data_IF_283339640468
#
_entry.id   IF_283339640468
#
_cell.length_a   1.000
_cell.length_b   1.000
_cell.length_c   1.000
_cell.angle_alpha   90.00
_cell.angle_beta   90.00
_cell.angle_gamma   90.00
#
_symmetry.space_group_name_H-M   'P 1'
#
loop_
_entity.id
_entity.type
_entity.pdbx_description
1 polymer ?
#
# COMPACT_ATOMS: atom_id res chain seq x y z
N UNK A 1 -41.57 1.27 19.66
CA UNK A 1 -40.60 0.12 19.96
C UNK A 1 -40.77 -0.36 18.65
N UNK A 2 -40.04 0.00 17.76
CA UNK A 2 -39.40 -0.76 16.42
C UNK A 2 -38.17 -1.17 16.49
N UNK A 3 -37.52 -2.10 16.59
CA UNK A 3 -36.16 -2.34 16.48
C UNK A 3 -35.79 -3.28 15.38
N UNK A 4 -34.95 -3.47 14.70
CA UNK A 4 -34.92 -4.34 13.62
C UNK A 4 -35.47 -3.56 12.10
N UNK A 5 -34.28 -2.92 11.14
CA UNK A 5 -33.38 -4.09 10.71
C UNK A 5 -32.31 -3.54 9.99
N UNK A 6 -31.06 -2.82 11.10
CA UNK A 6 -29.90 -2.42 10.21
C UNK A 6 -29.16 -4.21 9.50
N UNK A 7 -29.92 -4.24 8.59
CA UNK A 7 -29.12 -5.22 7.34
C UNK A 7 -27.91 -4.55 7.56
N UNK A 8 -26.44 -5.40 7.84
CA UNK A 8 -25.08 -5.29 7.67
C UNK A 8 -24.82 -5.32 6.39
N UNK A 9 -24.83 -3.40 6.06
CA UNK A 9 -24.39 -3.51 4.68
C UNK A 9 -23.46 -3.47 4.30
N UNK A 10 -23.62 -4.92 3.38
CA UNK A 10 -22.41 -5.14 2.10
C UNK A 10 -21.78 -4.20 1.65
N UNK A 11 -21.11 -3.26 2.03
CA UNK A 11 -20.48 -2.73 0.97
C UNK A 11 -20.50 -2.93 -0.42
N UNK A 12 -20.83 -2.02 -1.35
CA UNK A 12 -20.95 -2.20 -2.52
C UNK A 12 -19.87 -3.28 -3.33
N UNK A 13 -19.28 -4.35 -3.79
CA UNK A 13 -18.11 -4.86 -4.35
C UNK A 13 -17.39 -3.80 -5.50
N UNK A 14 -16.29 -3.24 -5.14
CA UNK A 14 -15.50 -2.12 -5.82
C UNK A 14 -15.75 -2.65 -6.98
N UNK A 15 -16.45 -1.01 -7.69
CA UNK A 15 -16.25 -0.33 -8.80
C UNK A 15 -15.26 -0.90 -9.99
N UNK A 16 -15.15 -1.10 -11.23
CA UNK A 16 -14.50 -1.34 -12.26
C UNK A 16 -13.20 -0.63 -12.24
N UNK A 17 -13.52 1.04 -11.73
CA UNK A 17 -12.40 1.98 -11.51
C UNK A 17 -11.56 1.68 -10.30
N UNK A 18 -12.31 1.62 -9.54
CA UNK A 18 -11.48 0.98 -8.25
C UNK A 18 -10.84 -0.10 -8.37
N UNK A 19 -10.79 -0.84 -9.04
CA UNK A 19 -10.24 -2.26 -9.00
C UNK A 19 -9.26 -2.07 -9.73
N UNK A 20 -9.14 -0.97 -10.85
CA UNK A 20 -7.84 -0.11 -11.88
C UNK A 20 -6.87 0.20 -11.51
N UNK A 21 -7.41 1.27 -10.51
CA UNK A 21 -7.13 1.77 -9.70
C UNK A 21 -5.51 0.94 -8.56
N UNK A 22 -6.33 0.36 -7.57
CA UNK A 22 -5.63 -1.31 -7.13
C UNK A 22 -4.37 -1.89 -7.86
N UNK A 23 -4.38 -2.07 -9.11
CA UNK A 23 -3.94 -3.00 -9.79
C UNK A 23 -2.88 -2.25 -10.01
N UNK A 24 -3.03 -0.85 -10.59
CA UNK A 24 -2.05 0.05 -10.71
C UNK A 24 -0.76 0.38 -9.35
N UNK A 25 -1.71 0.06 -7.88
CA UNK A 25 -1.18 0.59 -6.94
C UNK A 25 -0.04 -0.85 -6.87
N UNK A 26 -0.43 -1.70 -6.99
CA UNK A 26 0.12 -2.86 -6.96
C UNK A 26 1.15 -3.24 -7.96
N UNK A 27 1.30 -2.95 -8.80
CA UNK A 27 1.94 -2.38 -9.93
C UNK A 27 2.92 -1.76 -9.53
N UNK A 28 2.75 -0.71 -9.16
CA UNK A 28 3.62 0.54 -8.40
C UNK A 28 4.52 -0.11 -7.53
N UNK A 29 3.36 -0.62 -6.64
CA UNK A 29 4.12 -1.48 -5.19
C UNK A 29 5.16 -2.22 -5.71
N UNK A 30 5.10 -3.14 -6.29
CA UNK A 30 6.40 -4.24 -7.08
C UNK A 30 7.18 -3.65 -7.51
N UNK A 31 7.61 -2.19 -8.48
CA UNK A 31 8.24 -1.36 -9.40
C UNK A 31 8.97 -1.03 -7.95
N UNK A 32 8.48 -0.61 -6.38
CA UNK A 32 9.00 -0.04 -5.21
C UNK A 32 9.97 -0.71 -4.56
N UNK A 33 9.49 -1.59 -4.36
CA UNK A 33 10.12 -3.29 -3.41
C UNK A 33 11.32 -3.23 -4.37
N UNK A 34 11.10 -3.82 -6.12
CA UNK A 34 12.73 -3.94 -6.48
C UNK A 34 13.32 -2.96 -6.72
N UNK A 35 12.88 -1.99 -6.73
CA UNK A 35 13.91 -0.15 -6.55
C UNK A 35 14.75 -0.36 -4.88
N UNK A 36 14.11 -0.77 -3.95
CA UNK A 36 14.11 -0.03 -2.66
C UNK A 36 14.84 -1.19 -1.83
N UNK A 37 14.26 -2.28 -1.55
CA UNK A 37 14.72 -3.68 -1.29
C UNK A 37 16.48 -3.96 -1.04
N UNK A 38 16.57 -4.00 -2.25
CA UNK A 38 17.98 -4.16 -2.21
C UNK A 38 19.21 -3.24 -1.33
N UNK A 39 18.08 -1.81 -1.21
CA UNK A 39 19.15 -1.14 -0.28
C UNK A 39 18.90 -0.73 0.72
N UNK A 40 17.85 -1.80 1.23
CA UNK A 40 17.54 -2.17 2.64
C UNK A 40 16.13 -1.12 3.54
N UNK A 41 15.43 -0.81 2.58
CA UNK A 41 14.34 -0.53 2.61
C UNK A 41 12.98 -2.07 2.68
N UNK A 42 12.38 -2.15 4.16
CA UNK A 42 11.66 -3.06 4.50
C UNK A 42 10.51 -3.18 3.95
N UNK A 43 9.96 -2.05 3.64
CA UNK A 43 8.40 -1.52 3.30
C UNK A 43 8.36 -0.09 3.43
N UNK A 44 6.78 0.26 3.76
CA UNK A 44 6.59 1.79 3.75
C UNK A 44 5.43 1.89 5.00
N UNK A 45 5.66 3.20 5.42
CA UNK A 45 5.37 4.06 6.38
C UNK A 45 4.21 4.91 5.75
N UNK A 46 3.25 4.52 6.62
CA UNK A 46 1.83 5.71 6.32
C UNK A 46 1.11 5.89 7.79
N UNK A 47 1.09 7.35 7.55
CA UNK A 47 0.15 7.96 8.53
C UNK A 47 -0.50 7.73 8.60
N UNK A 48 -1.29 7.24 9.66
CA UNK A 48 -2.61 6.91 9.72
C UNK A 48 -3.67 7.93 10.47
N UNK A 49 -4.38 8.70 9.77
CA UNK A 49 -5.52 9.67 9.95
C UNK A 49 -6.24 9.17 11.43
N UNK A 50 -6.89 8.21 11.05
CA UNK A 50 -7.40 7.62 12.23
C UNK A 50 -7.12 7.39 14.25
N UNK A 51 -6.09 6.87 13.65
CA UNK A 51 -5.12 6.29 15.01
C UNK A 51 -4.38 7.26 15.69
N UNK A 52 -4.06 8.54 14.73
CA UNK A 52 -3.10 9.28 15.11
C UNK A 52 -1.55 8.90 15.06
N UNK A 53 -1.15 7.51 14.66
CA UNK A 53 0.21 6.50 14.46
C UNK A 53 0.97 6.27 13.34
N UNK A 54 2.20 5.82 13.13
CA UNK A 54 2.29 5.91 12.05
C UNK A 54 2.38 4.31 11.83
N UNK A 55 1.80 4.15 10.57
CA UNK A 55 1.93 2.36 10.76
C UNK A 55 2.75 2.36 9.60
N UNK A 56 3.86 0.98 9.89
CA UNK A 56 4.78 0.30 9.16
C UNK A 56 3.99 -0.76 8.47
N UNK A 57 4.02 -0.79 7.34
CA UNK A 57 3.53 -2.34 6.35
C UNK A 57 5.09 -2.58 5.60
N UNK A 58 5.81 -3.83 5.92
CA UNK A 58 6.36 -4.37 4.72
C UNK A 58 5.90 -5.10 3.58
N UNK A 59 6.78 -5.22 2.80
CA UNK A 59 6.35 -5.21 1.28
C UNK A 59 5.25 -6.55 0.81
N UNK A 60 5.53 -7.35 1.92
CA UNK A 60 4.54 -8.45 1.14
C UNK A 60 3.17 -8.80 2.04
N UNK A 61 3.12 -7.38 3.07
CA UNK A 61 1.89 -7.06 4.30
C UNK A 61 1.14 -6.40 3.34
N UNK A 62 1.79 -5.16 3.15
CA UNK A 62 0.93 -4.13 2.30
C UNK A 62 0.11 -4.76 0.48
N UNK A 63 1.07 -5.85 0.32
CA UNK A 63 0.77 -6.11 -1.33
C UNK A 63 0.08 -7.40 -0.58
N UNK A 64 -0.08 -7.50 0.10
CA UNK A 64 -1.43 -9.06 0.55
C UNK A 64 -2.76 -8.37 0.80
N UNK A 65 -2.45 -7.46 1.40
CA UNK A 65 -3.68 -6.31 1.88
C UNK A 65 -4.33 -5.75 0.47
N UNK A 66 -3.68 -5.20 -0.18
CA UNK A 66 -4.02 -4.38 -1.63
C UNK A 66 -4.64 -5.62 -2.16
N UNK A 67 -3.68 -6.83 -2.77
CA UNK A 67 -4.39 -8.20 -3.55
C UNK A 67 -6.23 -8.71 -2.35
N UNK A 68 -6.15 -8.69 -0.94
CA UNK A 68 -7.24 -8.92 -0.47
C UNK A 68 -8.58 -7.72 -0.73
N UNK A 69 -8.23 -6.82 -0.16
CA UNK A 69 -8.64 -5.76 -1.02
C UNK A 69 -9.80 -5.60 -2.26
N UNK A 70 -8.80 -6.39 -3.54
CA UNK A 70 -9.10 -6.27 -4.98
C UNK A 70 -10.28 -8.01 -4.84
N UNK A 71 -9.75 -8.80 -4.17
CA UNK A 71 -10.39 -9.89 -4.10
C UNK A 71 -12.12 -9.69 -3.06
N UNK A 72 -11.56 -8.96 -1.83
CA UNK A 72 -12.72 -9.20 -1.10
C UNK A 72 -13.56 -8.02 -0.73
N UNK A 73 -13.00 -7.16 -1.22
CA UNK A 73 -13.55 -5.49 -1.43
C UNK A 73 -13.37 -5.13 0.24
N UNK A 74 -12.82 -5.83 0.96
CA UNK A 74 -12.38 -5.36 2.34
C UNK A 74 -10.86 -5.39 3.07
N UNK A 75 -10.33 -4.27 3.95
CA UNK A 75 -8.44 -4.77 4.23
C UNK A 75 -9.46 -5.78 5.59
N UNK A 76 -8.74 -6.28 5.39
CA UNK A 76 -7.89 -7.07 7.09
C UNK A 76 -7.13 -6.52 8.12
N UNK A 77 -7.35 -6.72 9.02
CA UNK A 77 -6.67 -5.92 10.26
C UNK A 77 -5.77 -6.85 10.15
N UNK A 78 -4.49 -5.91 10.05
CA UNK A 78 -3.09 -7.04 10.71
C UNK A 78 -2.76 -6.59 12.01
N UNK A 79 -2.31 -7.42 12.51
CA UNK A 79 -1.34 -7.00 14.03
C UNK A 79 -0.08 -5.95 13.22
N UNK A 80 0.06 -4.63 13.76
CA UNK A 80 1.22 -4.31 13.92
C UNK A 80 2.71 -4.92 14.11
N UNK A 81 3.41 -4.26 13.48
CA UNK A 81 4.73 -5.09 13.67
C UNK A 81 5.62 -4.50 15.22
N UNK A 82 6.05 -5.92 15.18
CA UNK A 82 6.61 -5.91 16.74
C UNK A 82 8.12 -5.17 16.79
N UNK A 83 8.41 -3.98 17.08
CA UNK A 83 9.20 -3.19 17.55
C UNK A 83 10.43 -2.55 16.00
N UNK A 84 9.49 -1.80 14.80
CA UNK A 84 9.66 -1.54 13.69
C UNK A 84 10.86 -0.66 13.62
N UNK A 85 12.50 -0.77 13.08
CA UNK A 85 13.48 0.09 12.81
C UNK A 85 12.96 1.39 11.83
N UNK A 86 12.29 2.42 12.37
CA UNK A 86 12.04 3.39 11.26
C UNK A 86 12.98 3.87 10.14
N UNK A 87 13.90 3.35 10.33
CA UNK A 87 14.98 3.84 9.40
C UNK A 87 14.65 2.93 8.24
N UNK A 88 14.18 1.57 8.22
CA UNK A 88 14.09 0.93 7.12
C UNK A 88 12.60 0.70 6.23
N UNK A 89 12.01 1.90 6.69
CA UNK A 89 10.63 2.32 6.35
C UNK A 89 10.44 3.55 5.19
N UNK A 90 10.02 3.73 4.72
CA UNK A 90 9.78 5.14 3.80
C UNK A 90 8.39 5.59 3.48
N UNK A 91 8.15 6.66 3.01
CA UNK A 91 6.63 6.97 2.35
C UNK A 91 6.57 6.74 1.05
N UNK A 92 5.29 6.32 0.39
CA UNK A 92 4.82 6.15 -0.63
C UNK A 92 5.48 6.97 -1.37
N UNK A 93 5.18 8.61 -1.42
CA UNK A 93 5.64 9.72 -1.83
C UNK A 93 7.15 9.54 -2.36
N UNK A 94 7.95 9.27 -1.04
CA UNK A 94 9.70 8.75 -1.29
C UNK A 94 9.52 7.35 -2.62
N UNK A 95 9.07 6.38 -2.70
CA UNK A 95 9.00 5.52 -3.25
C UNK A 95 9.08 6.23 -5.02
N UNK A 96 7.69 6.67 -5.11
CA UNK A 96 7.50 7.21 -6.12
C UNK A 96 8.48 8.29 -6.80
N UNK A 97 8.90 9.25 -6.03
CA UNK A 97 10.09 10.27 -6.78
C UNK A 97 11.00 9.74 -6.69
N UNK A 98 11.51 8.51 -6.03
CA UNK A 98 13.20 7.61 -6.11
C UNK A 98 12.88 6.36 -7.72
N UNK A 99 11.37 6.02 -7.88
CA UNK A 99 11.08 5.25 -9.27
C UNK A 99 11.15 6.40 -10.28
N UNK A 100 10.52 7.37 -9.87
CA UNK A 100 10.66 8.60 -11.16
C UNK A 100 12.02 8.99 -11.67
N UNK A 101 12.64 9.45 -10.94
CA UNK A 101 14.49 9.64 -10.84
C UNK A 101 15.02 8.67 -11.40
N UNK A 102 15.26 7.26 -10.92
CA UNK A 102 15.77 5.95 -11.96
C UNK A 102 15.46 6.42 -13.10
N UNK A 103 14.11 6.17 -13.09
CA UNK A 103 13.39 6.27 -14.85
C UNK A 103 14.13 7.55 -15.86
N UNK A 104 14.12 8.50 -15.41
CA UNK A 104 14.68 9.98 -15.93
C UNK A 104 16.03 9.81 -16.07
N UNK A 105 16.92 8.96 -15.30
CA UNK A 105 18.70 8.49 -15.43
C UNK A 105 18.66 7.51 -16.20
N UNK A 106 17.68 6.61 -16.44
CA UNK A 106 17.99 5.61 -17.61
C UNK A 106 17.61 6.04 -18.92
N UNK A 107 16.90 7.29 -18.73
CA UNK A 107 16.32 8.02 -20.14
C UNK A 107 17.49 8.57 -20.71
N UNK A 108 18.44 9.52 -19.78
CA UNK A 108 19.39 10.01 -20.46
C UNK A 108 20.57 9.44 -20.25
N UNK A 109 20.83 8.31 -19.75
CA UNK A 109 21.83 7.33 -20.03
C UNK A 109 21.75 6.57 -21.31
N UNK A 110 20.00 6.54 -21.85
CA UNK A 110 20.26 5.67 -23.38
C UNK A 110 20.55 6.54 -24.47
N UNK A 111 20.68 7.68 -24.41
CA UNK A 111 20.63 8.78 -25.39
C UNK A 111 22.45 9.01 -25.85
#
# INVERSE_FOLDING_TARGET
>A
MALGDHDPEQEPPLGDDERAELLSDLTDLAVYQALLEPRGVRGIVVDCGDCGEPHYHEWELLRSSLEQLLNDGRMRPHEPAYEPNPGHYVSWEYCRGFADGVTETENENSR
#
